data_IF_694278571552
#
_entry.id   IF_694278571552
#
_cell.length_a   1.000
_cell.length_b   1.000
_cell.length_c   1.000
_cell.angle_alpha   90.00
_cell.angle_beta   90.00
_cell.angle_gamma   90.00
#
_symmetry.space_group_name_H-M   'P 1'
#
loop_
_entity.id
_entity.type
_entity.pdbx_description
1 polymer ?
#
# COMPACT_ATOMS: atom_id res chain seq x y z
N UNK A 1 -9.05 -11.65 3.19
CA UNK A 1 -8.93 -10.61 4.06
C UNK A 1 -10.69 -10.54 5.07
N UNK A 2 -10.98 -9.68 6.22
CA UNK A 2 -11.71 -9.91 6.60
C UNK A 2 -12.84 -8.70 6.50
N UNK A 3 -13.66 -8.53 5.44
CA UNK A 3 -14.29 -7.49 5.14
C UNK A 3 -15.01 -6.77 5.60
N UNK A 4 -15.62 -7.64 7.27
CA UNK A 4 -16.92 -6.96 7.57
C UNK A 4 -16.10 -5.43 8.99
N UNK A 5 -14.89 -6.22 9.16
CA UNK A 5 -13.85 -5.03 9.42
C UNK A 5 -14.18 -3.90 8.76
N UNK A 6 -14.48 -2.93 7.60
CA UNK A 6 -13.99 -2.53 7.17
C UNK A 6 -15.17 -1.61 6.70
N UNK A 7 -15.28 -0.36 6.90
CA UNK A 7 -16.95 0.42 6.83
C UNK A 7 -16.69 1.02 5.52
N UNK A 8 -17.47 1.30 4.63
CA UNK A 8 -17.61 2.23 3.33
C UNK A 8 -17.94 3.67 3.93
N UNK A 9 -17.22 4.73 3.58
CA UNK A 9 -17.90 6.15 4.30
C UNK A 9 -17.80 6.89 2.88
N UNK A 10 -18.73 7.85 2.91
CA UNK A 10 -18.87 8.89 1.97
C UNK A 10 -17.24 9.55 1.88
N UNK A 11 -16.71 9.99 0.61
CA UNK A 11 -15.98 10.80 0.35
C UNK A 11 -15.76 12.04 1.26
N UNK A 12 -15.12 12.98 1.46
CA UNK A 12 -15.01 14.25 2.61
C UNK A 12 -15.19 15.63 1.34
N UNK A 13 -15.04 15.06 -0.04
CA UNK A 13 -15.31 15.97 -1.14
C UNK A 13 -16.32 16.17 -1.68
N UNK A 14 -16.71 14.97 -2.17
CA UNK A 14 -17.71 14.36 -3.01
C UNK A 14 -19.27 14.09 -2.86
N UNK A 15 -18.79 13.42 -0.98
CA UNK A 15 -20.21 13.04 -0.79
C UNK A 15 -20.75 11.72 -1.35
N UNK A 16 -19.90 11.17 -1.75
CA UNK A 16 -20.18 9.67 -2.77
C UNK A 16 -19.48 8.45 -1.85
N UNK A 17 -19.93 7.19 -2.13
CA UNK A 17 -19.35 6.31 -1.48
C UNK A 17 -19.28 5.23 -3.12
N UNK A 18 -19.16 6.33 -4.12
CA UNK A 18 -18.40 5.24 -5.33
C UNK A 18 -17.66 4.65 -5.45
N UNK A 19 -17.70 3.13 -5.23
CA UNK A 19 -16.51 2.37 -5.24
C UNK A 19 -15.71 2.20 -6.48
N UNK A 20 -14.40 2.71 -6.65
CA UNK A 20 -13.47 2.61 -7.82
C UNK A 20 -12.59 1.21 -8.10
N UNK A 21 -12.79 0.23 -8.40
CA UNK A 21 -12.50 -1.03 -8.42
C UNK A 21 -11.63 -1.34 -9.60
N UNK A 22 -10.55 -2.31 -9.51
CA UNK A 22 -10.17 -3.08 -10.43
C UNK A 22 -10.42 -4.00 -10.73
N UNK A 23 -9.90 -4.53 -12.42
CA UNK A 23 -10.63 -5.90 -12.80
C UNK A 23 -9.47 -6.55 -13.08
N UNK A 24 -9.96 -8.18 -13.23
CA UNK A 24 -9.24 -9.40 -12.69
C UNK A 24 -7.93 -9.22 -14.21
N UNK A 25 -8.44 -8.36 -14.98
CA UNK A 25 -7.46 -8.52 -15.98
C UNK A 25 -6.11 -7.57 -15.71
N UNK A 26 -6.73 -6.75 -15.09
CA UNK A 26 -5.82 -5.32 -14.20
C UNK A 26 -4.65 -6.41 -13.31
N UNK A 27 -5.20 -6.98 -12.80
CA UNK A 27 -4.37 -8.08 -11.53
C UNK A 27 -3.26 -8.51 -11.93
N UNK A 28 -3.92 -9.43 -13.35
CA UNK A 28 -3.33 -10.59 -13.96
C UNK A 28 -1.73 -9.38 -15.09
N UNK A 29 -2.40 -8.38 -15.55
CA UNK A 29 -1.42 -7.54 -16.31
C UNK A 29 -0.38 -7.59 -15.61
N UNK A 30 -0.75 -6.47 -14.29
CA UNK A 30 0.67 -6.48 -13.16
C UNK A 30 1.52 -7.04 -12.42
N UNK A 31 0.73 -8.48 -12.30
CA UNK A 31 1.68 -9.63 -12.17
C UNK A 31 2.28 -9.89 -13.14
N UNK A 32 1.85 -10.27 -14.52
CA UNK A 32 2.87 -10.60 -15.38
C UNK A 32 3.96 -9.51 -15.93
N UNK A 33 3.23 -8.13 -16.01
CA UNK A 33 4.55 -7.06 -15.92
C UNK A 33 5.07 -6.89 -15.27
N UNK A 34 5.10 -7.13 -13.73
CA UNK A 34 6.22 -7.34 -13.11
C UNK A 34 6.94 -8.31 -12.35
N UNK A 35 6.55 -9.58 -13.00
CA UNK A 35 7.05 -10.86 -12.93
C UNK A 35 6.90 -11.14 -11.16
N UNK A 36 5.51 -11.05 -10.77
CA UNK A 36 5.41 -11.54 -9.29
C UNK A 36 4.04 -12.19 -9.20
N UNK A 37 3.74 -12.28 -8.13
CA UNK A 37 2.12 -12.74 -7.47
C UNK A 37 1.87 -12.26 -6.34
N UNK A 38 0.74 -11.33 -6.73
CA UNK A 38 0.55 -10.30 -5.31
C UNK A 38 -0.61 -11.46 -4.74
N UNK A 39 -0.21 -11.04 -3.19
CA UNK A 39 -1.29 -12.25 -2.59
C UNK A 39 -2.62 -11.97 -2.39
N UNK A 40 -3.50 -12.80 -1.97
CA UNK A 40 -5.00 -12.96 -2.31
C UNK A 40 -5.92 -12.01 -1.68
N UNK A 41 -5.33 -11.64 -0.11
CA UNK A 41 -6.10 -10.33 0.22
C UNK A 41 -5.83 -9.28 -0.55
N UNK A 42 -4.67 -8.47 -1.20
CA UNK A 42 -4.50 -7.28 -2.28
C UNK A 42 -5.22 -7.74 -2.94
N UNK A 43 -5.75 -8.83 -3.88
CA UNK A 43 -6.62 -9.25 -4.84
C UNK A 43 -8.00 -9.01 -4.43
N UNK A 44 -8.56 -9.75 -3.62
CA UNK A 44 -10.15 -9.30 -2.53
C UNK A 44 -10.09 -7.50 -2.50
N UNK A 45 -8.75 -7.13 -2.01
CA UNK A 45 -8.89 -5.44 -1.78
C UNK A 45 -8.95 -5.10 -2.60
N UNK A 46 -8.66 -4.81 -3.90
CA UNK A 46 -8.81 -3.79 -5.79
C UNK A 46 -10.00 -4.33 -5.73
N UNK A 47 -10.76 -5.69 -5.89
CA UNK A 47 -11.62 -6.22 -6.70
C UNK A 47 -12.92 -5.30 -5.75
N UNK A 48 -13.07 -5.09 -4.18
CA UNK A 48 -14.17 -5.18 -3.69
C UNK A 48 -14.29 -3.70 -2.87
N UNK A 49 -13.24 -2.92 -2.97
CA UNK A 49 -12.96 -1.67 -2.36
C UNK A 49 -11.80 -0.86 -3.29
N UNK A 50 -11.13 -1.33 -4.03
CA UNK A 50 -10.35 -0.07 -4.88
C UNK A 50 -9.70 0.83 -4.25
N UNK A 51 -9.79 1.95 -5.01
CA UNK A 51 -9.31 2.99 -4.93
C UNK A 51 -9.88 4.07 -3.92
N UNK A 52 -9.04 3.93 -2.52
CA UNK A 52 -9.04 4.87 -1.55
C UNK A 52 -8.59 4.70 0.05
N UNK A 53 -8.92 5.44 0.69
CA UNK A 53 -8.17 5.60 1.75
C UNK A 53 -8.80 4.94 3.02
N UNK A 54 -8.15 4.07 4.05
CA UNK A 54 -8.39 3.01 4.90
C UNK A 54 -8.10 3.23 6.02
N UNK A 55 -8.13 3.49 7.89
CA UNK A 55 -8.47 3.78 8.20
C UNK A 55 -8.15 4.88 9.21
N UNK A 56 -9.26 5.65 8.48
CA UNK A 56 -10.12 7.00 9.00
C UNK A 56 -8.98 8.03 8.13
N UNK A 57 -8.24 7.97 7.05
CA UNK A 57 -7.07 8.66 6.48
C UNK A 57 -5.98 8.67 6.39
N UNK A 58 -5.47 6.97 6.65
CA UNK A 58 -4.18 6.77 7.00
C UNK A 58 -3.66 5.80 6.26
N UNK A 59 -4.23 4.94 5.51
CA UNK A 59 -3.66 3.96 4.84
C UNK A 59 -3.72 3.96 3.43
N UNK A 60 -3.08 4.11 2.10
CA UNK A 60 -3.40 3.85 0.75
C UNK A 60 -3.15 2.98 0.25
N UNK A 61 -3.56 1.67 -1.01
CA UNK A 61 -2.91 1.12 -1.51
C UNK A 61 -3.70 1.32 -2.92
N UNK A 62 -2.31 0.96 -3.45
CA UNK A 62 -2.71 1.52 -5.30
C UNK A 62 -3.60 0.73 -5.76
N UNK A 63 -4.26 0.85 -6.86
CA UNK A 63 -4.50 -0.04 -7.93
C UNK A 63 -3.39 -0.61 -8.75
N UNK A 64 -3.80 -1.73 -9.32
CA UNK A 64 -2.83 -2.35 -10.45
C UNK A 64 -1.83 -1.68 -11.25
N UNK A 65 -2.68 -0.39 -11.93
CA UNK A 65 -2.39 0.35 -13.20
C UNK A 65 -1.62 1.25 -12.48
N UNK A 66 -1.84 2.16 -11.13
CA UNK A 66 -1.01 2.86 -10.33
C UNK A 66 0.53 2.26 -10.21
N UNK A 67 0.63 1.34 -9.74
CA UNK A 67 1.63 0.41 -9.38
C UNK A 67 2.48 0.37 -10.30
N UNK A 68 2.08 0.04 -11.89
CA UNK A 68 3.07 -0.07 -13.05
C UNK A 68 2.95 1.21 -13.35
N UNK A 69 2.53 2.36 -13.09
CA UNK A 69 2.71 3.79 -13.85
C UNK A 69 3.68 4.54 -12.96
N UNK A 70 3.72 4.01 -11.83
CA UNK A 70 4.38 4.89 -10.85
C UNK A 70 6.21 4.64 -10.63
N UNK A 71 5.90 3.07 -10.44
CA UNK A 71 7.38 1.78 -10.31
C UNK A 71 8.48 2.53 -10.96
N UNK A 72 9.06 2.75 -11.81
CA UNK A 72 9.77 3.16 -12.76
C UNK A 72 10.15 4.60 -12.07
N UNK A 73 9.86 5.69 -12.01
CA UNK A 73 9.75 6.64 -10.91
C UNK A 73 10.18 6.56 -9.61
N UNK A 74 9.31 5.72 -8.88
CA UNK A 74 9.73 5.82 -7.34
C UNK A 74 11.15 5.04 -7.62
N UNK A 75 11.36 3.65 -8.10
CA UNK A 75 12.67 3.70 -8.40
C UNK A 75 13.62 3.80 -8.36
N UNK A 76 13.80 5.01 -9.59
CA UNK A 76 14.47 6.10 -9.45
C UNK A 76 14.39 6.91 -8.69
N UNK A 77 13.86 7.58 -7.98
CA UNK A 77 13.68 8.05 -6.52
C UNK A 77 14.71 7.74 -5.36
N UNK A 78 14.31 5.85 -5.01
CA UNK A 78 15.10 5.13 -4.18
C UNK A 78 16.20 4.90 -4.27
N UNK A 79 16.83 4.95 -5.35
CA UNK A 79 18.26 5.01 -5.89
C UNK A 79 19.16 6.07 -5.93
N UNK A 80 18.58 6.99 -6.26
CA UNK A 80 19.09 8.37 -6.49
C UNK A 80 19.13 8.93 -4.55
N UNK A 81 17.87 8.38 -3.75
CA UNK A 81 17.64 8.66 -2.23
C UNK A 81 17.50 8.45 -1.51
N UNK A 82 18.63 6.98 -1.37
CA UNK A 82 18.27 6.15 -0.22
C UNK A 82 18.58 6.46 1.29
N UNK A 83 17.94 5.95 1.85
CA UNK A 83 17.31 6.53 3.21
C UNK A 83 17.35 5.65 4.29
N UNK A 84 17.03 4.07 4.32
CA UNK A 84 17.02 3.23 5.03
C UNK A 84 18.00 2.39 5.60
N UNK A 85 19.44 3.20 6.13
CA UNK A 85 20.65 2.07 5.94
C UNK A 85 20.58 1.33 6.96
N UNK A 86 19.86 1.88 8.28
CA UNK A 86 19.65 0.89 9.41
C UNK A 86 19.07 -0.30 9.23
N UNK A 87 18.28 -0.08 8.49
CA UNK A 87 17.03 -1.62 8.26
C UNK A 87 17.43 -2.17 7.23
N UNK A 88 18.80 -2.40 7.22
CA UNK A 88 19.72 -3.31 6.15
C UNK A 88 19.84 -4.65 6.10
N UNK A 89 19.75 -5.16 7.50
CA UNK A 89 19.31 -6.26 8.53
C UNK A 89 18.00 -6.92 8.04
N UNK A 90 16.74 -6.10 7.79
CA UNK A 90 15.83 -6.44 7.34
C UNK A 90 15.88 -6.41 5.54
N UNK A 91 15.74 -5.43 5.00
CA UNK A 91 16.05 -5.65 3.66
C UNK A 91 17.43 -4.84 2.94
N UNK A 92 18.36 -5.02 2.20
CA UNK A 92 18.81 -4.35 1.78
C UNK A 92 18.61 -3.29 0.55
N UNK A 93 19.41 -2.26 0.40
CA UNK A 93 19.13 -1.24 -0.97
C UNK A 93 18.80 -2.36 -2.11
N UNK A 94 19.57 -2.87 -2.79
CA UNK A 94 19.10 -4.16 -3.62
C UNK A 94 17.83 -4.68 -4.04
N UNK A 95 17.50 -5.23 -2.28
CA UNK A 95 16.00 -5.85 -2.04
C UNK A 95 14.83 -4.85 -2.37
N UNK A 96 14.80 -3.68 -1.87
CA UNK A 96 13.98 -2.68 -1.87
C UNK A 96 13.93 -2.38 -3.45
N UNK A 97 14.69 -2.33 -4.11
CA UNK A 97 15.05 -2.03 -5.31
C UNK A 97 14.39 -2.73 -6.83
N UNK A 98 14.28 -4.50 -6.02
CA UNK A 98 13.88 -5.31 -6.78
C UNK A 98 12.70 -5.32 -6.33
N UNK A 99 11.78 -4.75 -5.41
CA UNK A 99 10.66 -5.18 -4.44
C UNK A 99 9.59 -3.58 -5.54
N UNK A 100 8.71 -4.42 -5.74
CA UNK A 100 7.22 -3.72 -5.70
C UNK A 100 6.61 -2.38 -4.74
N UNK A 101 6.43 -1.30 -4.85
CA UNK A 101 5.58 -0.53 -3.91
C UNK A 101 3.76 -0.40 -4.31
N UNK A 102 3.15 -1.20 -3.32
CA UNK A 102 2.24 -1.49 -3.30
C UNK A 102 1.45 -0.44 -2.78
N UNK A 103 1.35 0.69 -1.99
CA UNK A 103 0.77 1.35 -1.57
C UNK A 103 2.15 1.94 -0.42
N UNK A 104 0.76 3.52 -0.15
CA UNK A 104 1.68 4.47 1.44
C UNK A 104 0.59 4.51 2.36
N UNK A 105 1.35 5.38 3.39
CA UNK A 105 0.63 5.90 4.45
C UNK A 105 0.08 7.39 3.99
N UNK A 106 -0.56 8.17 4.90
CA UNK A 106 -1.03 9.56 4.33
C UNK A 106 0.88 10.25 5.07
N UNK A 107 1.34 9.87 6.19
CA UNK A 107 2.77 10.55 6.26
C UNK A 107 3.78 10.41 5.53
N UNK A 108 3.43 9.47 4.43
CA UNK A 108 4.44 9.07 3.53
C UNK A 108 5.05 8.06 3.65
N UNK A 109 4.95 7.28 4.61
CA UNK A 109 5.29 5.92 4.95
C UNK A 109 5.35 5.22 3.46
N UNK A 110 6.10 4.35 3.02
CA UNK A 110 6.15 3.60 2.09
C UNK A 110 5.57 2.05 2.15
N UNK A 111 4.78 1.35 1.46
CA UNK A 111 4.33 -0.14 1.87
C UNK A 111 4.83 -0.82 0.44
N UNK A 112 5.46 -1.75 0.36
CA UNK A 112 6.60 -2.58 -0.45
C UNK A 112 6.37 -4.24 -0.15
N UNK A 113 5.91 -4.38 -1.23
CA UNK A 113 5.73 -6.01 -1.45
C UNK A 113 7.30 -6.85 -2.30
N UNK A 114 7.39 -8.10 -1.60
CA UNK A 114 8.96 -8.26 -1.87
C UNK A 114 8.54 -9.92 -1.40
N UNK A 115 9.09 -10.75 -2.71
CA UNK A 115 8.97 -12.20 -1.90
C UNK A 115 8.28 -12.57 -1.52
N UNK A 116 6.59 -12.44 -1.86
CA UNK A 116 5.43 -12.90 -0.75
C UNK A 116 5.31 -12.27 0.84
N UNK A 117 6.21 -11.21 1.08
CA UNK A 117 6.25 -10.21 2.32
C UNK A 117 6.16 -8.91 1.95
N UNK A 118 5.19 -8.38 2.99
CA UNK A 118 4.73 -6.83 3.18
C UNK A 118 6.07 -6.55 4.35
N UNK A 119 7.06 -4.94 3.25
CA UNK A 119 7.51 -4.49 4.46
C UNK A 119 7.50 -2.81 4.15
N UNK A 120 7.18 -1.93 5.29
CA UNK A 120 7.22 -0.08 5.89
C UNK A 120 8.49 -0.05 5.71
N UNK A 121 8.81 1.06 4.80
CA UNK A 121 9.51 1.81 4.22
C UNK A 121 8.98 3.16 5.02
N UNK A 122 9.50 3.77 6.17
CA UNK A 122 9.18 4.65 7.43
C UNK A 122 9.45 5.83 6.70
N UNK A 123 8.62 7.05 6.67
CA UNK A 123 9.64 8.38 6.11
C UNK A 123 10.26 9.08 6.56
N UNK A 124 10.45 8.78 8.20
CA UNK A 124 10.70 9.56 9.78
C UNK A 124 11.68 8.81 10.40
N UNK A 125 11.66 7.66 9.92
CA UNK A 125 12.80 6.50 10.53
C UNK A 125 13.73 5.50 9.63
N UNK A 126 15.14 5.39 9.58
CA UNK A 126 15.73 4.43 8.46
C UNK A 126 15.32 3.32 9.21
N UNK A 127 14.92 3.36 9.71
CA UNK A 127 14.55 1.48 9.94
C UNK A 127 13.73 0.68 9.39
N UNK A 128 13.79 -0.39 8.69
CA UNK A 128 13.02 -1.18 7.82
C UNK A 128 11.87 -2.10 8.77
N UNK A 129 10.50 -2.00 8.45
CA UNK A 129 9.81 -2.84 9.24
C UNK A 129 8.96 -3.96 8.33
N UNK A 130 8.85 -5.41 8.97
CA UNK A 130 8.42 -6.24 8.05
C UNK A 130 7.13 -6.21 8.71
N UNK A 131 6.02 -6.48 7.84
CA UNK A 131 4.10 -6.08 8.46
C UNK A 131 3.84 -7.07 8.49
N UNK A 132 4.05 -8.18 7.75
CA UNK A 132 3.22 -8.94 7.44
C UNK A 132 3.91 -9.86 5.90
N UNK A 133 2.83 -11.18 5.76
CA UNK A 133 2.54 -11.68 4.54
C UNK A 133 1.53 -11.71 3.84
N UNK A 134 0.54 -10.90 3.94
CA UNK A 134 -0.79 -10.62 3.90
C UNK A 134 -1.16 -8.72 4.03
N UNK A 135 -2.23 -8.55 2.77
CA UNK A 135 -2.46 -7.81 3.28
C UNK A 135 -3.48 -6.93 4.13
N UNK A 136 -4.05 -7.69 4.81
CA UNK A 136 -4.64 -7.68 6.24
C UNK A 136 -3.65 -7.53 7.25
N UNK A 137 -2.38 -8.43 7.04
CA UNK A 137 -1.59 -8.17 8.35
C UNK A 137 -0.62 -6.97 8.12
N UNK A 138 -0.94 -6.65 7.33
CA UNK A 138 0.28 -5.23 7.11
C UNK A 138 -0.69 -4.06 7.35
N UNK A 139 -1.81 -3.70 6.63
CA UNK A 139 -2.79 -2.78 7.30
C UNK A 139 -3.30 -3.00 8.68
N UNK A 140 -3.50 -4.17 9.30
CA UNK A 140 -3.33 -4.05 10.83
C UNK A 140 -2.13 -4.05 11.42
N UNK A 141 -0.71 -4.23 11.10
CA UNK A 141 0.26 -3.71 11.56
C UNK A 141 0.26 -2.24 11.70
N UNK A 142 0.13 -1.53 10.62
CA UNK A 142 -0.26 -0.22 10.46
C UNK A 142 -0.96 0.49 11.62
N UNK A 143 -2.29 0.30 11.80
CA UNK A 143 -2.98 0.35 12.27
C UNK A 143 -2.82 0.16 13.90
N UNK A 144 -2.05 -0.64 14.36
CA UNK A 144 -2.32 -1.41 15.63
C UNK A 144 -1.12 -1.46 16.44
N UNK A 145 -0.01 -1.50 15.41
CA UNK A 145 1.37 -1.59 16.20
C UNK A 145 1.97 -0.45 17.08
N UNK A 146 1.47 0.40 17.12
CA UNK A 146 2.13 1.65 17.62
C UNK A 146 3.13 2.29 17.33
N UNK A 147 4.18 1.74 16.19
CA UNK A 147 5.34 2.40 15.76
C UNK A 147 5.97 2.91 15.19
N UNK A 148 4.46 3.70 13.91
CA UNK A 148 4.78 4.36 13.54
C UNK A 148 4.29 5.91 13.92
N UNK A 149 2.75 5.41 14.15
CA UNK A 149 1.90 6.41 15.05
C UNK A 149 0.77 5.48 16.23
N UNK A 150 0.43 6.70 16.79
CA UNK A 150 -0.64 5.80 17.73
C UNK A 150 -1.62 5.06 17.41
N UNK A 151 -1.52 3.53 18.24
CA UNK A 151 -2.41 2.71 17.73
C UNK A 151 -4.17 3.13 17.68
N UNK A 152 -4.69 2.74 17.01
CA UNK A 152 -6.07 3.22 16.38
C UNK A 152 -6.87 2.27 15.87
N UNK A 153 -8.37 2.45 16.10
CA UNK A 153 -9.26 0.86 15.86
C UNK A 153 -10.07 1.25 15.11
N UNK A 154 -10.25 2.39 14.20
CA UNK A 154 -10.78 3.47 13.39
C UNK A 154 -10.57 2.24 11.91
N UNK A 155 -11.24 1.74 11.04
CA UNK A 155 -11.19 1.03 9.74
C UNK A 155 -12.28 1.44 8.60
N UNK A 156 -12.64 2.74 8.76
CA UNK A 156 -13.23 2.97 7.39
C UNK A 156 -12.21 3.15 6.58
N UNK A 157 -13.23 3.63 5.30
CA UNK A 157 -12.51 3.48 4.06
C UNK A 157 -13.52 4.50 3.73
N UNK A 158 -12.94 5.17 2.55
CA UNK A 158 -13.45 6.23 2.11
C UNK A 158 -12.65 6.40 0.88
N UNK A 159 -13.69 5.92 -0.45
CA UNK A 159 -13.22 5.77 -1.77
C UNK A 159 -12.87 7.03 -2.08
N UNK A 160 -11.73 7.01 -3.14
CA UNK A 160 -11.76 8.01 -4.04
C UNK A 160 -11.28 8.14 -5.33
N UNK A 161 -11.51 8.87 -6.44
CA UNK A 161 -11.32 8.33 -8.39
C UNK A 161 -9.96 8.36 -8.00
N UNK A 162 -9.19 7.50 -8.67
CA UNK A 162 -8.02 7.44 -8.58
C UNK A 162 -7.02 8.64 -9.45
N UNK A 163 -8.17 9.13 -10.85
CA UNK A 163 -7.60 10.21 -10.87
C UNK A 163 -7.44 12.18 -10.96
N UNK A 164 -8.25 11.95 -9.86
CA UNK A 164 -7.34 13.06 -8.32
C UNK A 164 -6.93 12.91 -7.96
N UNK A 165 -5.93 11.79 -8.12
CA UNK A 165 -4.56 11.81 -7.67
C UNK A 165 -3.62 12.65 -8.38
N UNK A 166 -3.27 13.67 -7.80
CA UNK A 166 -2.19 15.02 -8.69
C UNK A 166 -0.88 14.92 -7.88
N UNK A 167 0.47 14.31 -8.34
CA UNK A 167 1.21 14.56 -8.17
C UNK A 167 1.75 15.87 -7.34
#
# INVERSE_FOLDING_TARGET
MNFDNYKVIPNYQTHKTDLFLAEEEDILACEKILNIVLDEDYKEYVLNFGSGILGGTYVRIYLPETIIMTLATWKSRINEYWFWDEGKEVLAKEEVLDSVRIGDTFDGDEIIYFKKEYYILPRHSEMIYKAGKTLEETITWLCSSGILTEAFSERDFEPFDPMDIKE
#
